data_IF_604148461376
#
_entry.id   IF_604148461376
#
_cell.length_a   1.000
_cell.length_b   1.000
_cell.length_c   1.000
_cell.angle_alpha   90.00
_cell.angle_beta   90.00
_cell.angle_gamma   90.00
#
_symmetry.space_group_name_H-M   'P 1'
#
loop_
_entity.id
_entity.type
_entity.pdbx_description
1 polymer ?
#
# COMPACT_ATOMS: atom_id res chain seq x y z
N UNK A 1 14.96 -2.14 11.12
CA UNK A 1 15.57 -2.43 9.53
C UNK A 1 14.40 -3.20 8.87
N UNK A 2 13.70 -2.31 7.99
CA UNK A 2 12.88 -3.70 6.83
C UNK A 2 13.34 -4.94 6.56
N UNK A 3 13.20 -5.47 6.59
CA UNK A 3 13.03 -7.16 5.88
C UNK A 3 13.27 -6.64 4.51
N UNK A 4 14.07 -6.70 3.05
CA UNK A 4 14.08 -6.56 1.84
C UNK A 4 13.06 -7.38 1.09
N UNK A 5 12.83 -8.41 2.20
CA UNK A 5 11.66 -9.40 1.89
C UNK A 5 10.20 -8.80 2.03
N UNK A 6 10.16 -8.13 3.39
CA UNK A 6 8.68 -7.71 3.49
C UNK A 6 8.45 -6.07 2.44
N UNK A 7 9.51 -5.39 1.97
CA UNK A 7 9.29 -4.44 0.75
C UNK A 7 8.63 -5.19 -0.51
N UNK A 8 9.22 -6.49 -0.77
CA UNK A 8 8.89 -7.35 -1.83
C UNK A 8 7.60 -7.81 -2.11
N UNK A 9 7.07 -8.14 -0.19
CA UNK A 9 5.82 -8.83 -0.39
C UNK A 9 4.42 -7.32 -0.58
N UNK A 10 4.56 -6.83 0.35
CA UNK A 10 3.92 -4.89 -0.28
C UNK A 10 4.29 -4.88 -1.45
N UNK A 11 4.94 -4.75 -2.10
CA UNK A 11 5.40 -4.35 -3.57
C UNK A 11 4.11 -5.41 -4.57
N UNK A 12 4.53 -6.24 -4.52
CA UNK A 12 4.07 -7.45 -5.26
C UNK A 12 2.06 -7.62 -4.43
N UNK A 13 2.12 -7.14 -3.46
CA UNK A 13 0.51 -7.07 -3.43
C UNK A 13 -0.19 -5.89 -4.24
N UNK A 14 0.36 -4.94 -4.16
CA UNK A 14 -0.03 -3.23 -4.66
C UNK A 14 0.16 -3.49 -6.03
N UNK A 15 1.16 -4.19 -6.63
CA UNK A 15 1.28 -4.50 -8.15
C UNK A 15 -0.05 -5.86 -8.34
N UNK A 16 -0.38 -6.04 -8.17
CA UNK A 16 -1.84 -6.94 -8.31
C UNK A 16 -3.15 -6.17 -8.03
N UNK A 17 -2.70 -5.14 -7.32
CA UNK A 17 -4.05 -4.45 -6.77
C UNK A 17 -4.43 -3.51 -8.29
N UNK A 18 -3.63 -2.99 -8.53
CA UNK A 18 -3.85 -2.31 -10.00
C UNK A 18 -4.79 -1.81 -9.73
N UNK A 19 -5.50 -0.80 -9.13
CA UNK A 19 -6.62 -0.34 -9.06
C UNK A 19 -7.57 0.36 -10.65
N UNK A 20 -6.34 0.94 -11.42
CA UNK A 20 -6.62 1.52 -12.46
C UNK A 20 -6.53 0.65 -13.90
N UNK A 21 -5.77 -0.26 -13.57
CA UNK A 21 -5.49 -0.98 -14.79
C UNK A 21 -4.70 -0.57 -15.80
N UNK A 22 -3.36 0.13 -14.64
CA UNK A 22 -2.19 1.08 -15.64
C UNK A 22 -1.25 0.13 -15.85
N UNK A 23 -0.58 -0.92 -15.28
CA UNK A 23 0.40 -1.96 -15.62
C UNK A 23 0.97 -1.81 -14.88
N UNK A 24 1.61 -3.15 -14.19
CA UNK A 24 2.98 -3.32 -13.35
C UNK A 24 3.99 -2.51 -13.96
N UNK A 25 4.70 -1.89 -12.51
CA UNK A 25 5.94 -0.53 -12.51
C UNK A 25 5.44 0.70 -12.45
N UNK A 26 3.84 0.86 -13.50
CA UNK A 26 3.74 2.30 -14.02
C UNK A 26 2.87 3.14 -12.65
N UNK A 27 3.08 2.43 -11.29
CA UNK A 27 2.72 3.32 -10.43
C UNK A 27 3.59 3.16 -9.58
N UNK A 28 5.53 3.04 -9.88
CA UNK A 28 5.99 2.70 -8.35
C UNK A 28 6.40 3.92 -7.74
N UNK A 29 6.38 5.20 -8.21
CA UNK A 29 6.42 6.52 -7.26
C UNK A 29 5.26 6.40 -6.13
N UNK A 30 4.07 5.84 -6.51
CA UNK A 30 3.10 6.26 -5.54
C UNK A 30 3.06 4.68 -4.58
N UNK A 31 3.48 3.57 -5.21
CA UNK A 31 3.83 2.64 -4.16
C UNK A 31 4.64 2.84 -3.37
N UNK A 32 5.83 3.28 -3.44
CA UNK A 32 6.92 3.83 -2.28
C UNK A 32 6.15 5.14 -1.73
N UNK A 33 5.40 5.78 -1.57
CA UNK A 33 4.65 6.62 -0.61
C UNK A 33 3.88 5.91 -0.28
N UNK A 34 2.77 4.65 -0.35
CA UNK A 34 2.08 3.92 0.40
C UNK A 34 3.35 2.69 1.20
N UNK A 35 3.80 2.41 0.68
CA UNK A 35 5.18 1.63 1.41
C UNK A 35 5.58 2.35 2.70
N UNK A 36 6.14 3.56 2.57
CA UNK A 36 6.20 4.87 3.70
C UNK A 36 5.12 4.72 4.61
N UNK A 37 3.93 4.83 4.14
CA UNK A 37 2.84 4.92 4.48
C UNK A 37 2.53 3.92 6.03
N UNK A 38 2.73 2.55 5.10
CA UNK A 38 2.80 1.15 5.95
C UNK A 38 3.58 1.20 6.96
N UNK A 39 4.72 1.70 6.83
CA UNK A 39 5.95 1.52 8.10
C UNK A 39 5.59 2.86 9.19
N UNK A 40 5.17 3.98 8.68
CA UNK A 40 4.67 5.06 9.29
C UNK A 40 3.27 4.73 10.51
N UNK A 41 2.49 3.99 9.78
CA UNK A 41 0.90 4.07 10.66
C UNK A 41 0.99 2.39 11.30
N UNK A 42 0.33 1.74 12.05
CA UNK A 42 0.08 0.81 12.26
C UNK A 42 -1.37 0.42 12.23
N UNK A 43 -2.56 1.52 12.00
CA UNK A 43 -3.57 1.76 11.79
C UNK A 43 -4.29 1.95 10.14
N UNK A 44 -4.87 0.68 9.89
CA UNK A 44 -5.50 0.59 8.62
C UNK A 44 -6.34 1.95 8.23
N UNK A 45 -6.78 2.86 8.84
CA UNK A 45 -7.32 4.14 8.55
C UNK A 45 -6.64 5.05 7.53
N UNK A 46 -5.46 5.27 8.51
CA UNK A 46 -4.25 6.33 8.53
C UNK A 46 -3.80 5.87 6.73
N UNK A 47 -3.44 4.63 6.71
CA UNK A 47 -2.78 3.88 5.72
C UNK A 47 -3.73 3.90 4.46
N UNK A 48 -5.26 3.95 4.67
CA UNK A 48 -6.09 3.38 3.91
C UNK A 48 -6.30 5.36 2.75
N UNK A 49 -6.34 6.09 3.81
CA UNK A 49 -6.40 7.86 3.71
C UNK A 49 -5.15 8.01 2.84
N UNK A 50 -4.18 7.86 3.33
CA UNK A 50 -2.81 7.67 2.29
C UNK A 50 -3.11 7.53 0.94
N UNK A 51 -3.12 6.11 1.15
CA UNK A 51 -3.56 5.58 -0.79
C UNK A 51 -4.51 6.26 -1.21
N UNK A 52 -5.63 6.59 -0.73
CA UNK A 52 -6.47 7.10 -1.33
C UNK A 52 -5.91 8.79 -1.86
N UNK A 53 -5.25 9.54 -1.15
CA UNK A 53 -5.01 11.05 -1.75
C UNK A 53 -3.62 10.40 -2.53
N UNK A 54 -3.33 9.72 -2.51
CA UNK A 54 -1.71 9.50 -3.57
C UNK A 54 -2.15 9.06 -4.99
N UNK A 55 -3.55 7.89 -4.86
CA UNK A 55 -3.79 7.74 -6.27
C UNK A 55 -5.02 9.07 -6.77
N UNK A 56 -5.31 10.12 -5.60
CA UNK A 56 -6.46 10.84 -6.09
C UNK A 56 -5.12 12.24 -6.77
N UNK A 57 -4.17 12.05 -5.96
CA UNK A 57 -2.89 13.11 -6.90
C UNK A 57 -2.76 12.68 -8.22
N UNK A 58 -2.13 11.30 -8.30
CA UNK A 58 -1.20 10.95 -9.21
C UNK A 58 -2.10 10.64 -10.96
N UNK A 59 -3.62 10.18 -10.21
CA UNK A 59 -4.65 9.66 -11.46
C UNK A 59 -6.25 10.90 -11.36
N UNK A 60 -5.54 12.05 -10.79
CA UNK A 60 -7.07 13.05 -10.43
C UNK A 60 -8.32 12.27 -10.78
N UNK A 61 -8.66 11.07 -10.03
CA UNK A 61 -9.40 9.87 -9.26
C UNK A 61 -9.48 9.93 -8.15
N UNK A 62 -10.40 9.47 -7.54
CA UNK A 62 -10.86 9.13 -5.95
C UNK A 62 -11.13 7.86 -6.03
N UNK A 63 -10.35 7.00 -5.32
CA UNK A 63 -10.66 5.68 -5.24
C UNK A 63 -11.73 5.45 -3.95
N UNK A 64 -12.82 4.46 -4.37
CA UNK A 64 -13.49 4.82 -2.78
C UNK A 64 -12.80 4.01 -1.42
N UNK A 65 -13.07 4.98 -0.78
CA UNK A 65 -12.87 4.81 0.64
C UNK A 65 -12.59 3.40 0.90
N UNK A 66 -13.52 2.46 1.33
CA UNK A 66 -13.56 0.81 1.00
C UNK A 66 -12.69 0.13 0.51
N UNK A 67 -11.89 0.33 -1.19
CA UNK A 67 -11.41 -0.01 -1.24
C UNK A 67 -9.70 0.42 -0.65
N UNK A 68 -9.37 1.42 -0.65
CA UNK A 68 -8.22 1.66 0.40
C UNK A 68 -8.37 0.74 1.78
N UNK A 69 -9.35 0.84 2.45
CA UNK A 69 -9.19 0.26 3.30
C UNK A 69 -9.17 -1.25 3.39
N UNK A 70 -9.71 -1.55 2.55
CA UNK A 70 -9.18 -3.40 2.27
C UNK A 70 -7.58 -3.94 1.97
N UNK A 71 -7.07 -2.77 1.20
CA UNK A 71 -5.62 -3.10 0.77
C UNK A 71 -5.20 -2.58 1.62
N UNK A 72 -5.25 -1.73 2.58
CA UNK A 72 -4.31 -1.10 3.55
C UNK A 72 -4.54 -1.89 4.63
N UNK A 73 -5.72 -2.98 5.27
CA UNK A 73 -5.79 -3.96 6.57
C UNK A 73 -4.80 -5.06 5.46
N UNK A 74 -5.17 -5.56 4.42
CA UNK A 74 -3.65 -6.42 4.02
C UNK A 74 -2.38 -6.38 4.00
N UNK A 75 -2.07 -5.11 3.36
CA UNK A 75 -0.37 -4.84 3.82
C UNK A 75 0.32 -4.45 5.46
N UNK A 76 -1.14 -3.66 6.00
CA UNK A 76 -0.55 -4.54 7.52
C UNK A 76 -0.41 -5.96 8.25
N UNK A 77 -1.52 -6.61 7.62
CA UNK A 77 -1.55 -8.09 8.16
C UNK A 77 -0.13 -8.57 7.47
N UNK A 78 0.52 -8.36 6.59
CA UNK A 78 1.51 -8.87 5.73
C UNK A 78 2.86 -8.29 7.01
N UNK A 79 2.96 -7.01 7.14
CA UNK A 79 3.75 -5.96 8.49
C UNK A 79 4.24 -6.70 9.65
N UNK A 80 2.72 -6.96 10.17
CA UNK A 80 2.40 -7.60 11.19
C UNK A 80 3.25 -9.08 11.77
N UNK A 81 2.89 -9.44 10.53
CA UNK A 81 3.39 -11.27 10.10
C UNK A 81 4.74 -11.29 10.51
N UNK A 82 5.53 -10.78 9.61
CA UNK A 82 7.14 -10.26 9.32
C UNK A 82 7.42 -9.95 11.03
N UNK A 83 7.04 -9.19 10.90
CA UNK A 83 7.16 -8.37 12.70
C UNK A 83 7.32 -9.79 13.90
N UNK A 84 6.71 -10.36 13.75
CA UNK A 84 5.86 -11.54 15.01
C UNK A 84 6.44 -12.44 15.01
N UNK A 85 7.39 -12.39 13.29
CA UNK A 85 8.05 -13.65 12.82
C UNK A 85 9.72 -13.72 13.64
N UNK A 86 10.35 -12.53 14.29
CA UNK A 86 11.26 -12.36 14.46
C UNK A 86 11.94 -12.52 16.02
#
# INVERSE_FOLDING_TARGET
MESKELSYKLINVLNKWDPFNVGEGEFDPEIADILQAVHDYDEADKVARRIQSVFEFSFEKVLPYKECLSIANTLLAIKNEDSCSL
#
